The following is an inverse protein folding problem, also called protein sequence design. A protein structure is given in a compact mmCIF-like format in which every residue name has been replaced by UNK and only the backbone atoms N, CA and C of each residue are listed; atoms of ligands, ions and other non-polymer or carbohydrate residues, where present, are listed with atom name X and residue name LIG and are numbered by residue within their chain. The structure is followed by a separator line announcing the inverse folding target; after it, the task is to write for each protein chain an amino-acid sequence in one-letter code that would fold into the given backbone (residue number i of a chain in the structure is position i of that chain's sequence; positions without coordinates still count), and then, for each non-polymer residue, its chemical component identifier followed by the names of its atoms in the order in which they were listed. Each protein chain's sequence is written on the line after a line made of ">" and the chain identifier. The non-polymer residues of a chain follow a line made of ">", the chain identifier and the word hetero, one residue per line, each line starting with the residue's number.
data_IF_180192388862
#
_entry.id   IF_180192388862
#
_cell.length_a   1.000
_cell.length_b   1.000
_cell.length_c   1.000
_cell.angle_alpha   90.00
_cell.angle_beta   90.00
_cell.angle_gamma   90.00
#
_symmetry.space_group_name_H-M   'P 1'
#
loop_
_entity.id
_entity.type
_entity.pdbx_description
1 polymer ?
#
# COMPACT_ATOMS: atom_id res chain seq x y z
N UNK A 1 -49.05 -0.62 -56.66
CA UNK A 1 -48.07 -0.16 -55.31
C UNK A 1 -47.77 -2.04 -54.85
N UNK A 2 -46.63 -1.70 -54.65
CA UNK A 2 -45.43 -2.52 -54.30
C UNK A 2 -45.27 -2.07 -53.06
N UNK A 3 -45.64 -2.78 -51.72
CA UNK A 3 -45.13 -2.25 -50.28
C UNK A 3 -44.36 -2.97 -49.93
N UNK A 4 -42.61 -2.18 -50.28
CA UNK A 4 -41.36 -2.78 -49.36
C UNK A 4 -41.36 -3.31 -48.14
N UNK A 5 -41.39 -4.31 -47.58
CA UNK A 5 -41.06 -4.49 -46.16
C UNK A 5 -39.63 -4.18 -45.96
N UNK A 6 -38.95 -2.99 -45.40
CA UNK A 6 -38.14 -3.10 -44.43
C UNK A 6 -37.39 -4.25 -43.16
N UNK A 7 -36.76 -5.04 -43.82
CA UNK A 7 -36.27 -5.66 -42.44
C UNK A 7 -34.79 -5.12 -41.95
N UNK A 8 -34.89 -4.58 -40.57
CA UNK A 8 -34.44 -4.42 -39.30
C UNK A 8 -33.54 -4.83 -38.97
N UNK A 9 -32.17 -5.28 -39.51
CA UNK A 9 -31.26 -6.19 -39.25
C UNK A 9 -30.62 -5.39 -37.62
N UNK A 10 -31.33 -5.92 -36.43
CA UNK A 10 -30.34 -5.71 -35.03
C UNK A 10 -29.64 -6.39 -35.05
N UNK A 11 -27.82 -6.24 -35.03
CA UNK A 11 -26.67 -6.28 -34.93
C UNK A 11 -26.42 -6.25 -33.41
N UNK A 12 -26.58 -7.54 -33.18
CA UNK A 12 -26.20 -7.87 -31.56
C UNK A 12 -24.74 -7.74 -31.14
N UNK A 13 -24.17 -6.84 -31.04
CA UNK A 13 -22.45 -6.57 -30.11
C UNK A 13 -22.55 -7.32 -29.07
N UNK A 14 -22.32 -8.21 -28.88
CA UNK A 14 -21.87 -9.52 -27.80
C UNK A 14 -20.13 -8.68 -27.48
N UNK A 15 -20.53 -8.12 -26.57
CA UNK A 15 -19.30 -7.29 -25.41
C UNK A 15 -18.86 -8.40 -24.78
N UNK A 16 -18.12 -9.69 -25.64
CA UNK A 16 -17.37 -10.65 -24.13
C UNK A 16 -16.77 -9.52 -23.60
N UNK A 17 -16.99 -9.57 -21.70
CA UNK A 17 -16.07 -9.46 -21.24
C UNK A 17 -14.85 -10.25 -21.16
N UNK A 18 -13.87 -10.08 -20.92
CA UNK A 18 -12.81 -11.53 -20.19
C UNK A 18 -13.28 -11.38 -19.23
N UNK A 19 -13.58 -12.07 -17.78
CA UNK A 19 -13.31 -12.34 -17.12
C UNK A 19 -12.12 -12.98 -16.74
N UNK A 20 -11.02 -12.66 -16.36
CA UNK A 20 -10.15 -13.07 -15.73
C UNK A 20 -10.22 -13.78 -14.97
N UNK A 21 -10.25 -15.40 -14.67
CA UNK A 21 -10.54 -15.60 -13.17
C UNK A 21 -9.07 -15.66 -12.58
N UNK A 22 -9.32 -15.48 -11.27
CA UNK A 22 -7.43 -15.57 -10.34
C UNK A 22 -6.94 -16.20 -11.11
N UNK A 23 -5.80 -15.90 -11.01
CA UNK A 23 -4.46 -16.75 -11.97
C UNK A 23 -3.01 -16.51 -11.14
N UNK A 24 -3.10 -17.55 -10.74
CA UNK A 24 -1.45 -18.04 -10.05
C UNK A 24 -0.42 -18.63 -11.38
N UNK A 25 0.91 -18.05 -11.65
CA UNK A 25 1.42 -18.65 -13.00
C UNK A 25 2.66 -18.86 -12.26
N UNK A 26 3.73 -19.78 -12.92
CA UNK A 26 4.85 -20.15 -12.19
C UNK A 26 5.85 -19.38 -13.35
N UNK A 27 6.72 -18.18 -13.24
CA UNK A 27 7.16 -17.47 -14.48
C UNK A 27 8.69 -17.24 -14.19
N UNK A 28 9.52 -17.22 -14.95
CA UNK A 28 11.27 -17.25 -15.22
C UNK A 28 11.28 -16.90 -16.49
N UNK A 29 13.01 -16.65 -16.31
CA UNK A 29 14.05 -15.64 -17.45
C UNK A 29 15.64 -15.92 -16.91
N UNK A 30 15.75 -16.41 -18.00
CA UNK A 30 17.33 -16.27 -17.82
C UNK A 30 18.23 -14.63 -17.29
N UNK A 31 18.50 -14.66 -16.09
CA UNK A 31 19.29 -13.25 -15.15
C UNK A 31 20.54 -13.57 -15.18
N UNK A 32 21.68 -12.92 -15.36
CA UNK A 32 22.73 -13.11 -15.37
C UNK A 32 23.06 -14.95 -15.41
N UNK A 33 22.95 -15.37 -16.57
CA UNK A 33 23.78 -17.05 -16.66
C UNK A 33 22.72 -17.75 -15.95
N UNK A 34 22.23 -17.30 -15.17
CA UNK A 34 20.92 -18.21 -14.28
C UNK A 34 19.29 -17.86 -14.35
N UNK A 35 18.98 -19.28 -14.49
CA UNK A 35 17.65 -19.61 -14.26
C UNK A 35 16.98 -18.97 -13.46
N UNK A 36 16.05 -17.86 -13.39
CA UNK A 36 15.61 -16.68 -12.24
C UNK A 36 13.89 -16.87 -12.49
N UNK A 37 13.50 -17.27 -10.99
CA UNK A 37 11.93 -17.91 -11.08
C UNK A 37 10.85 -17.47 -9.77
N UNK A 38 9.88 -17.14 -10.02
CA UNK A 38 9.00 -15.87 -9.45
C UNK A 38 8.04 -16.49 -9.83
N UNK A 39 6.66 -16.67 -8.62
CA UNK A 39 5.57 -17.09 -8.86
C UNK A 39 4.59 -15.33 -8.62
N UNK A 40 4.01 -15.46 -10.36
CA UNK A 40 2.87 -14.13 -9.90
C UNK A 40 1.43 -14.86 -9.59
N UNK A 41 0.79 -14.00 -8.81
CA UNK A 41 -1.04 -13.93 -8.79
C UNK A 41 -1.30 -12.68 -8.91
N UNK A 42 -2.38 -13.27 -10.29
CA UNK A 42 -3.49 -12.03 -10.78
C UNK A 42 -4.42 -11.96 -10.22
N UNK A 43 -5.16 -10.97 -9.49
CA UNK A 43 -6.63 -10.85 -8.69
C UNK A 43 -7.88 -10.97 -10.04
N UNK A 44 -8.96 -11.38 -9.58
CA UNK A 44 -9.71 -11.37 -10.69
C UNK A 44 -10.41 -10.75 -11.29
N UNK A 45 -9.82 -9.56 -10.28
CA UNK A 45 -10.63 -8.19 -10.78
C UNK A 45 -9.60 -7.54 -12.08
N UNK A 46 -8.65 -7.69 -12.20
CA UNK A 46 -7.65 -7.12 -12.89
C UNK A 46 -8.56 -7.67 -15.02
N UNK A 47 -8.53 -6.31 -15.49
CA UNK A 47 -9.13 -6.58 -17.00
C UNK A 47 -7.64 -6.37 -17.58
N UNK A 48 -6.99 -5.84 -17.16
CA UNK A 48 -5.78 -5.25 -18.15
C UNK A 48 -6.02 -3.67 -18.73
N UNK A 49 -7.41 -3.35 -18.18
CA UNK A 49 -7.85 -1.83 -18.54
C UNK A 49 -7.14 -0.70 -17.53
N UNK A 50 -7.55 -1.01 -16.20
CA UNK A 50 -6.67 -0.20 -15.54
C UNK A 50 -5.34 -0.87 -14.80
N UNK A 51 -4.37 0.24 -14.49
CA UNK A 51 -3.29 0.22 -14.33
C UNK A 51 -3.52 -0.11 -12.75
N UNK A 52 -2.83 -1.57 -11.97
CA UNK A 52 -2.62 -1.97 -10.83
C UNK A 52 -1.47 -2.20 -10.20
N UNK A 53 -1.22 -1.33 -9.02
CA UNK A 53 0.22 -1.62 -7.66
C UNK A 53 0.70 -2.92 -8.02
N UNK A 54 2.22 -2.92 -8.13
CA UNK A 54 3.08 -3.87 -7.71
C UNK A 54 3.43 -4.53 -6.07
N UNK A 55 2.89 -5.57 -5.92
CA UNK A 55 3.75 -6.21 -4.68
C UNK A 55 4.80 -6.83 -4.62
N UNK A 56 6.04 -7.20 -4.31
CA UNK A 56 6.78 -8.00 -4.02
C UNK A 56 6.94 -8.23 -3.15
N UNK A 57 7.02 -9.95 -2.51
CA UNK A 57 6.97 -10.68 -1.23
C UNK A 57 7.79 -11.53 -1.33
N UNK A 58 9.10 -11.14 -0.55
CA UNK A 58 10.15 -11.55 -0.70
C UNK A 58 10.63 -12.81 0.71
N UNK A 59 10.88 -14.47 0.69
CA UNK A 59 11.40 -15.18 1.44
C UNK A 59 12.00 -15.01 2.24
N UNK A 60 12.19 -15.65 3.33
CA UNK A 60 13.84 -15.89 4.06
C UNK A 60 14.56 -16.70 3.58
N UNK A 61 15.91 -16.58 4.31
CA UNK A 61 17.12 -17.25 3.94
C UNK A 61 16.62 -19.00 4.31
N UNK A 62 17.18 -19.56 2.70
CA UNK A 62 17.01 -21.15 2.91
C UNK A 62 15.27 -21.65 2.35
N UNK A 63 14.37 -20.39 2.35
CA UNK A 63 12.83 -20.64 1.96
C UNK A 63 13.12 -20.89 0.31
N UNK A 64 11.47 -21.07 0.23
CA UNK A 64 11.34 -21.90 -0.83
C UNK A 64 9.69 -21.04 -1.26
N UNK A 65 9.17 -20.14 -2.28
CA UNK A 65 8.36 -19.86 -2.85
C UNK A 65 7.10 -20.60 -2.74
N UNK A 66 6.72 -21.70 -2.81
CA UNK A 66 5.26 -22.39 -1.85
C UNK A 66 5.71 -22.14 -1.01
N UNK A 67 6.39 -22.71 0.15
CA UNK A 67 6.29 -22.72 1.43
C UNK A 67 5.91 -21.64 2.09
N UNK A 68 6.67 -20.32 1.48
CA UNK A 68 6.46 -19.27 2.01
C UNK A 68 5.19 -18.24 1.45
N UNK A 69 4.80 -18.45 0.51
CA UNK A 69 2.94 -18.23 -0.07
C UNK A 69 1.80 -19.30 0.66
N UNK A 70 2.87 -20.36 1.40
CA UNK A 70 1.69 -21.27 2.35
C UNK A 70 1.86 -20.43 3.47
N UNK A 71 2.73 -20.14 4.15
CA UNK A 71 2.72 -18.93 5.42
C UNK A 71 2.44 -17.58 5.41
N UNK A 72 2.43 -17.08 4.51
CA UNK A 72 2.44 -15.61 4.24
C UNK A 72 1.54 -15.54 3.14
N UNK A 73 0.28 -15.58 3.35
CA UNK A 73 -0.52 -15.93 1.83
C UNK A 73 -1.32 -14.34 1.85
N UNK A 74 -0.36 -13.40 1.26
CA UNK A 74 -1.38 -11.99 0.74
C UNK A 74 -1.94 -12.36 -0.48
N UNK A 75 -2.39 -13.48 -0.84
CA UNK A 75 -3.50 -13.44 -2.20
C UNK A 75 -4.72 -12.77 -1.86
N UNK A 76 -5.62 -13.49 -0.55
CA UNK A 76 -6.76 -12.55 -0.44
C UNK A 76 -6.65 -11.19 -0.23
N UNK A 77 -5.29 -10.63 -0.14
CA UNK A 77 -5.66 -9.42 0.43
C UNK A 77 -5.19 -8.89 -1.28
N UNK A 78 -4.65 -9.15 -2.20
CA UNK A 78 -4.81 -8.81 -3.56
C UNK A 78 -6.10 -8.91 -4.32
N UNK A 79 -7.05 -9.45 -3.91
CA UNK A 79 -8.32 -9.78 -4.35
C UNK A 79 -9.04 -8.29 -3.91
N UNK A 80 -8.72 -8.50 -2.78
CA UNK A 80 -9.89 -7.38 -2.24
C UNK A 80 -9.28 -5.92 -2.03
N UNK A 81 -7.85 -5.86 -2.61
CA UNK A 81 -7.32 -4.76 -2.42
C UNK A 81 -6.71 -3.98 -3.78
N UNK A 82 -7.09 -5.35 -4.88
CA UNK A 82 -6.59 -4.70 -6.28
C UNK A 82 -5.22 -4.08 -6.64
N UNK A 83 -4.24 -5.51 -6.52
CA UNK A 83 -3.21 -5.01 -6.68
C UNK A 83 -2.79 -6.91 -7.15
N UNK A 84 -1.38 -6.43 -8.37
CA UNK A 84 -0.70 -7.78 -8.83
C UNK A 84 0.08 -8.15 -7.91
N UNK A 85 0.85 -9.58 -6.67
CA UNK A 85 1.63 -9.66 -6.41
C UNK A 85 2.73 -10.87 -6.79
N UNK A 86 3.95 -10.34 -5.99
CA UNK A 86 4.88 -11.49 -6.93
C UNK A 86 5.90 -11.88 -5.72
N UNK A 87 5.71 -13.16 -5.77
CA UNK A 87 6.94 -13.98 -4.90
C UNK A 87 8.44 -14.74 -5.93
N UNK A 88 8.89 -13.96 -5.37
CA UNK A 88 10.34 -14.20 -6.26
C UNK A 88 11.44 -14.94 -5.53
N UNK A 89 11.78 -16.00 -6.28
CA UNK A 89 12.79 -16.99 -5.86
C UNK A 89 14.52 -16.90 -5.95
N UNK A 90 15.01 -16.98 -4.69
CA UNK A 90 16.17 -17.08 -4.89
C UNK A 90 16.62 -18.30 -5.01
N UNK A 91 18.03 -17.52 -5.84
CA UNK A 91 19.10 -18.64 -5.90
C UNK A 91 19.73 -19.40 -5.28
N UNK A 92 20.36 -20.67 -4.61
CA UNK A 92 20.91 -21.19 -3.50
C UNK A 92 22.48 -20.35 -3.82
N UNK A 93 22.91 -19.95 -2.57
CA UNK A 93 24.26 -19.14 -2.53
C UNK A 93 25.74 -19.99 -2.32
N UNK A 94 26.39 -20.42 -3.04
CA UNK A 94 27.34 -21.02 -2.57
C UNK A 94 28.08 -20.70 -1.47
N UNK A 95 28.88 -19.66 -1.15
CA UNK A 95 29.17 -18.68 -0.09
C UNK A 95 28.41 -19.24 1.05
N UNK A 96 26.74 -19.58 1.56
CA UNK A 96 26.25 -19.58 2.44
C UNK A 96 25.42 -21.36 2.35
N UNK A 97 26.35 -22.05 2.23
CA UNK A 97 26.23 -23.67 1.91
C UNK A 97 25.47 -24.03 1.64
N UNK A 98 24.71 -23.15 0.45
CA UNK A 98 24.55 -23.84 -0.93
C UNK A 98 22.56 -23.61 -0.73
N UNK A 99 22.17 -22.58 0.61
CA UNK A 99 21.02 -22.48 0.90
C UNK A 99 20.28 -21.25 -0.43
N UNK A 100 19.19 -21.34 -0.21
CA UNK A 100 18.78 -19.93 -1.21
C UNK A 100 18.79 -19.14 -0.13
N UNK A 101 19.67 -17.82 -1.10
CA UNK A 101 20.17 -16.35 -0.52
C UNK A 101 19.75 -15.29 -1.11
N UNK A 102 18.88 -13.49 -0.62
CA UNK A 102 19.44 -12.95 -1.69
C UNK A 102 20.55 -12.35 -1.36
N UNK A 103 21.45 -12.71 -2.56
CA UNK A 103 23.08 -12.23 -3.07
C UNK A 103 22.80 -10.47 -3.50
N UNK A 104 22.90 -9.83 -2.43
CA UNK A 104 22.83 -8.29 -2.65
C UNK A 104 24.40 -7.33 -2.36
N UNK A 105 24.97 -8.28 -1.22
CA UNK A 105 26.50 -8.04 -0.79
C UNK A 105 27.20 -8.15 -1.68
N UNK A 106 28.60 -7.51 -1.88
CA UNK A 106 30.03 -7.83 -1.98
C UNK A 106 30.27 -8.89 -1.10
N UNK A 107 31.04 -9.83 -1.69
CA UNK A 107 31.70 -9.94 -2.49
C UNK A 107 31.13 -11.05 -3.68
N UNK A 108 29.40 -11.09 -3.62
CA UNK A 108 28.80 -12.03 -4.33
C UNK A 108 29.25 -12.01 -5.99
N UNK A 109 28.84 -13.02 -6.31
CA UNK A 109 28.54 -12.69 -8.07
C UNK A 109 27.37 -12.65 -8.93
N UNK A 110 26.32 -12.32 -8.18
CA UNK A 110 24.82 -12.30 -8.07
C UNK A 110 24.50 -10.92 -7.65
N UNK A 111 23.76 -9.99 -8.53
CA UNK A 111 23.46 -9.06 -7.47
C UNK A 111 21.69 -9.42 -8.14
N UNK A 112 21.02 -9.17 -6.87
CA UNK A 112 19.39 -9.73 -6.76
C UNK A 112 19.23 -8.53 -7.39
N UNK A 113 19.88 -7.00 -6.93
CA UNK A 113 18.81 -5.61 -6.97
C UNK A 113 18.39 -5.69 -8.43
N UNK A 114 19.19 -5.49 -9.30
CA UNK A 114 19.23 -5.16 -10.71
C UNK A 114 17.88 -6.56 -11.40
N UNK A 115 17.73 -7.64 -10.79
CA UNK A 115 17.08 -9.27 -11.04
C UNK A 115 15.75 -8.50 -10.61
N UNK A 116 15.56 -7.56 -9.69
CA UNK A 116 14.11 -6.84 -9.18
C UNK A 116 13.93 -5.94 -10.27
N UNK A 117 14.82 -5.38 -10.19
CA UNK A 117 14.37 -4.12 -12.38
C UNK A 117 13.85 -5.08 -13.16
N UNK A 118 14.52 -5.91 -13.80
CA UNK A 118 14.30 -6.86 -14.81
C UNK A 118 13.13 -7.38 -14.34
N UNK A 119 12.73 -7.71 -13.53
CA UNK A 119 11.35 -8.30 -13.24
C UNK A 119 10.22 -7.57 -13.20
N UNK A 120 10.72 -6.16 -12.92
CA UNK A 120 9.29 -5.25 -12.99
C UNK A 120 8.83 -4.57 -14.29
N UNK A 121 10.32 -4.96 -15.10
CA UNK A 121 10.25 -4.32 -16.80
C UNK A 121 9.43 -5.52 -17.37
N UNK A 122 9.72 -6.76 -17.06
CA UNK A 122 9.30 -8.21 -17.43
C UNK A 122 7.48 -8.18 -17.22
N UNK A 123 7.56 -7.84 -16.17
CA UNK A 123 6.05 -7.74 -15.22
C UNK A 123 5.16 -6.84 -16.47
N UNK A 124 5.38 -5.43 -16.62
CA UNK A 124 4.94 -4.11 -16.84
C UNK A 124 4.76 -4.63 -18.53
N UNK A 125 5.63 -5.36 -19.35
CA UNK A 125 5.17 -5.62 -20.86
C UNK A 125 3.83 -6.68 -20.78
N UNK A 126 3.37 -7.48 -20.17
CA UNK A 126 2.55 -8.17 -20.14
C UNK A 126 1.10 -7.82 -18.90
N UNK A 127 1.80 -6.91 -18.53
CA UNK A 127 0.83 -6.87 -17.32
C UNK A 127 0.36 -5.09 -17.01
N UNK A 128 -0.85 -4.16 -17.22
CA UNK A 128 -0.94 -2.96 -16.96
C UNK A 128 -0.42 -2.34 -15.58
N UNK A 129 1.14 -2.12 -15.21
CA UNK A 129 1.20 -1.98 -14.07
C UNK A 129 1.42 -0.26 -13.54
N UNK A 130 0.96 0.32 -12.12
CA UNK A 130 1.01 1.20 -12.16
C UNK A 130 2.71 1.85 -11.92
N UNK A 131 3.36 2.14 -12.85
CA UNK A 131 5.11 2.34 -12.40
C UNK A 131 5.80 3.09 -11.39
N UNK A 132 4.59 4.21 -10.82
CA UNK A 132 4.87 4.86 -9.35
C UNK A 132 4.24 4.00 -8.26
N UNK A 133 3.39 2.81 -8.38
CA UNK A 133 2.56 2.23 -7.34
C UNK A 133 3.69 0.87 -6.89
N UNK A 134 4.55 0.60 -6.68
CA UNK A 134 5.57 -0.51 -7.02
C UNK A 134 6.37 -0.53 -5.59
N UNK A 135 6.01 -1.86 -4.92
CA UNK A 135 6.12 -1.88 -3.25
C UNK A 135 7.50 -3.16 -3.19
N UNK A 136 7.53 -3.44 -2.16
CA UNK A 136 8.71 -4.76 -1.96
C UNK A 136 8.76 -4.90 -0.32
N UNK A 137 7.87 -5.97 -0.01
CA UNK A 137 8.27 -6.35 1.64
C UNK A 137 8.70 -7.93 1.71
N UNK A 138 8.96 -8.18 2.30
CA UNK A 138 9.71 -9.69 2.67
C UNK A 138 9.93 -10.27 4.55
N UNK A 139 10.04 -11.46 4.52
CA UNK A 139 10.44 -11.86 5.86
C UNK A 139 12.26 -12.62 5.98
N UNK A 140 12.50 -12.00 7.05
CA UNK A 140 13.77 -12.63 7.88
C UNK A 140 15.19 -12.15 6.67
N UNK A 141 15.64 -12.78 6.21
CA UNK A 141 16.59 -12.30 4.79
C UNK A 141 15.97 -11.90 3.69
N UNK A 142 14.71 -11.86 3.11
CA UNK A 142 13.90 -10.78 2.56
C UNK A 142 13.49 -9.85 3.23
N UNK A 143 13.20 -9.68 4.48
CA UNK A 143 13.15 -8.35 4.77
C UNK A 143 14.43 -7.42 4.88
N UNK A 144 15.48 -8.02 5.33
CA UNK A 144 16.93 -7.01 4.82
C UNK A 144 16.87 -7.13 3.40
N UNK A 145 16.59 -7.65 2.25
CA UNK A 145 16.44 -7.49 1.05
C UNK A 145 15.73 -6.18 0.59
N UNK A 146 14.38 -6.16 1.33
CA UNK A 146 13.47 -4.72 0.89
C UNK A 146 14.11 -3.61 1.34
N UNK A 147 15.75 -3.63 2.66
CA UNK A 147 15.99 -1.84 2.69
C UNK A 147 17.24 -1.95 2.18
N UNK A 148 17.71 -3.27 1.41
CA UNK A 148 18.69 -2.51 -0.47
C UNK A 148 17.88 -2.19 -1.48
N UNK A 149 16.32 -2.78 -1.55
CA UNK A 149 15.64 -2.28 -2.40
C UNK A 149 15.20 -1.19 -2.21
N UNK A 150 15.05 -0.65 -0.84
CA UNK A 150 15.00 0.83 -0.46
C UNK A 150 16.22 2.20 -0.80
N UNK A 151 16.90 1.48 -0.54
CA UNK A 151 18.20 1.99 -0.78
C UNK A 151 18.78 2.10 -2.03
N UNK A 152 18.92 1.12 -2.97
CA UNK A 152 19.34 1.59 -4.24
C UNK A 152 18.51 1.40 -5.37
N UNK A 153 16.76 0.85 -5.30
CA UNK A 153 16.10 0.96 -6.52
C UNK A 153 14.65 1.63 -5.56
N UNK A 154 14.67 2.84 -5.14
CA UNK A 154 13.84 3.45 -4.40
C UNK A 154 12.99 4.49 -5.41
N UNK A 155 14.07 4.96 -6.84
CA UNK A 155 13.58 5.46 -8.02
C UNK A 155 12.80 4.48 -8.81
N UNK A 156 12.17 3.40 -8.16
CA UNK A 156 11.13 1.95 -8.99
C UNK A 156 10.58 2.11 -7.53
N UNK A 157 10.59 1.76 -6.67
CA UNK A 157 10.24 0.92 -5.29
C UNK A 157 9.65 2.33 -4.84
N UNK A 158 8.53 2.25 -4.07
CA UNK A 158 7.55 3.54 -3.69
C UNK A 158 7.69 3.57 -1.98
N UNK A 159 7.25 2.31 -1.72
CA UNK A 159 7.51 2.13 -0.33
C UNK A 159 8.31 0.60 0.05
N UNK A 160 8.50 0.13 1.16
CA UNK A 160 9.02 -1.23 1.83
C UNK A 160 8.30 -1.52 3.52
N UNK A 161 8.27 -2.73 3.15
CA UNK A 161 7.60 -3.73 4.49
C UNK A 161 8.79 -4.43 5.28
N UNK A 162 9.72 -4.60 5.82
CA UNK A 162 10.08 -5.85 6.40
C UNK A 162 10.18 -6.14 7.44
N UNK A 163 9.51 -7.87 7.60
CA UNK A 163 9.85 -8.32 9.24
C UNK A 163 10.39 -9.37 9.41
N UNK A 164 10.60 -9.16 10.38
CA UNK A 164 11.69 -10.21 11.43
C UNK A 164 12.76 -9.97 11.52
N UNK A 165 13.78 -9.07 10.51
CA UNK A 165 14.72 -8.61 10.34
C UNK A 165 15.33 -7.05 10.69
N UNK A 166 16.55 -6.40 10.95
CA UNK A 166 16.87 -5.37 10.64
C UNK A 166 17.96 -5.17 9.12
N UNK A 167 18.20 -4.14 9.46
CA UNK A 167 19.03 -3.23 8.20
C UNK A 167 20.29 -4.07 8.27
N UNK A 168 21.15 -4.34 7.14
CA UNK A 168 22.27 -5.31 6.84
C UNK A 168 23.49 -3.70 7.63
N UNK A 169 24.60 -3.99 8.07
CA UNK A 169 25.51 -2.91 8.47
C UNK A 169 25.64 -2.65 7.04
N UNK A 170 25.94 -3.21 6.07
CA UNK A 170 26.63 -3.19 4.78
C UNK A 170 25.58 -2.00 4.10
N UNK A 171 24.56 -2.60 4.13
CA UNK A 171 23.62 -1.52 3.40
C UNK A 171 23.28 -0.41 3.82
N UNK A 172 23.06 -0.67 5.08
CA UNK A 172 23.28 1.00 5.91
C UNK A 172 24.16 2.00 5.85
N UNK A 173 25.77 1.39 5.78
CA UNK A 173 26.67 1.93 5.80
C UNK A 173 26.66 2.80 4.10
N UNK A 174 26.06 1.92 2.84
CA UNK A 174 26.30 2.66 1.61
C UNK A 174 24.50 3.02 1.13
N UNK A 175 23.74 3.08 1.70
CA UNK A 175 22.20 3.35 1.71
C UNK A 175 22.59 4.88 1.05
N UNK A 176 21.43 5.09 -0.16
CA UNK A 176 21.68 6.38 -0.78
C UNK A 176 20.97 6.66 -1.16
N UNK A 177 18.97 6.30 -0.81
CA UNK A 177 17.69 6.98 -1.61
C UNK A 177 18.09 8.16 -2.25
N UNK A 178 17.31 8.24 -3.53
CA UNK A 178 17.33 9.66 -4.49
C UNK A 178 15.74 10.57 -3.78
N UNK A 179 14.93 9.69 -3.00
CA UNK A 179 13.79 10.55 -2.48
C UNK A 179 13.31 9.71 -1.14
N UNK A 180 12.48 10.75 -0.49
CA UNK A 180 11.80 10.19 1.14
C UNK A 180 10.94 8.87 0.47
N UNK A 181 11.14 7.43 1.29
CA UNK A 181 10.39 6.30 1.25
C UNK A 181 9.82 6.09 2.22
N UNK A 182 8.65 5.79 1.94
CA UNK A 182 7.91 4.74 3.11
C UNK A 182 8.72 3.57 3.56
N UNK A 183 8.87 3.71 4.94
CA UNK A 183 9.19 2.39 5.77
C UNK A 183 8.63 1.79 6.48
N UNK A 184 7.96 0.34 6.72
CA UNK A 184 7.25 -0.48 7.70
C UNK A 184 8.48 -1.10 8.20
N UNK A 185 8.98 -1.36 9.67
CA UNK A 185 9.22 -2.69 10.32
C UNK A 185 8.24 -3.18 11.06
N UNK A 186 8.22 -4.94 11.18
CA UNK A 186 7.31 -5.78 11.89
C UNK A 186 8.93 -6.50 13.19
N UNK A 187 8.69 -6.10 14.24
CA UNK A 187 9.99 -6.94 14.57
C UNK A 187 10.03 -7.53 16.07
N UNK A 188 10.12 -8.24 16.54
CA UNK A 188 10.22 -9.22 17.66
C UNK A 188 11.16 -8.93 18.80
N UNK A 189 10.85 -8.32 19.93
CA UNK A 189 11.87 -7.98 20.64
C UNK A 189 12.90 -8.88 21.79
N UNK A 190 12.34 -10.21 21.36
CA UNK A 190 13.05 -11.54 21.83
C UNK A 190 13.39 -12.39 20.94
N UNK A 191 13.47 -11.88 19.53
CA UNK A 191 13.91 -12.94 18.51
C UNK A 191 14.94 -13.27 18.36
N UNK A 192 15.55 -14.32 18.62
CA UNK A 192 17.20 -14.99 18.86
C UNK A 192 18.04 -14.84 17.52
N UNK A 193 16.91 -14.80 16.19
CA UNK A 193 17.82 -14.32 15.12
C UNK A 193 18.25 -13.84 14.35
N UNK A 194 17.29 -12.44 14.75
CA UNK A 194 17.25 -11.20 14.41
C UNK A 194 17.22 -10.17 15.73
N UNK A 195 18.38 -9.80 16.26
CA UNK A 195 18.07 -9.29 17.69
C UNK A 195 17.87 -8.03 17.55
N UNK A 196 17.04 -7.92 18.05
CA UNK A 196 16.09 -6.20 18.57
C UNK A 196 17.25 -5.12 18.50
N UNK A 197 18.52 -5.08 19.06
CA UNK A 197 19.46 -4.45 19.59
C UNK A 197 20.63 -4.73 18.66
N UNK A 198 20.37 -5.37 17.45
CA UNK A 198 21.68 -5.47 16.49
C UNK A 198 22.50 -6.85 16.57
N UNK A 199 23.13 -7.36 15.53
CA UNK A 199 23.49 -8.58 15.40
C UNK A 199 25.03 -8.37 15.72
N UNK A 200 25.86 -8.62 16.81
CA UNK A 200 27.13 -7.96 16.65
C UNK A 200 27.97 -9.51 16.84
N UNK A 201 29.38 -9.65 15.70
CA UNK A 201 30.30 -10.55 15.86
C UNK A 201 31.63 -10.21 15.93
N UNK A 202 32.20 -10.33 17.22
CA UNK A 202 33.84 -10.39 17.13
C UNK A 202 34.26 -8.80 17.20
N UNK A 203 33.25 -8.23 17.71
CA UNK A 203 33.43 -6.82 17.55
C UNK A 203 33.22 -5.87 16.32
N UNK A 204 32.33 -6.76 15.17
CA UNK A 204 32.19 -5.86 14.22
C UNK A 204 30.32 -6.17 14.02
N UNK A 205 29.79 -5.17 14.24
CA UNK A 205 28.08 -5.13 13.89
C UNK A 205 27.64 -5.77 11.79
N UNK A 206 26.75 -6.57 12.26
CA UNK A 206 26.88 -7.18 11.03
C UNK A 206 25.23 -6.93 10.89
N UNK A 207 24.33 -6.51 11.28
CA UNK A 207 23.15 -5.65 11.13
C UNK A 207 22.78 -4.71 12.54
N UNK A 208 21.93 -3.48 12.02
CA UNK A 208 21.78 -2.49 12.73
C UNK A 208 20.89 -2.81 14.27
N UNK A 209 20.75 -2.42 15.25
CA UNK A 209 19.80 -2.31 15.86
C UNK A 209 18.16 -1.67 15.37
N UNK A 210 16.94 -1.94 15.99
CA UNK A 210 16.37 -1.39 15.81
C UNK A 210 15.74 0.14 15.85
N UNK A 211 16.75 0.40 16.78
CA UNK A 211 16.98 1.84 16.52
C UNK A 211 17.66 2.90 15.91
N UNK A 212 18.96 2.21 15.26
CA UNK A 212 19.93 2.61 14.33
C UNK A 212 19.06 2.51 12.93
N UNK A 213 18.48 1.78 12.60
CA UNK A 213 17.67 1.68 11.28
C UNK A 213 16.49 2.77 11.22
N UNK A 214 15.98 2.44 12.62
CA UNK A 214 14.78 3.59 12.16
C UNK A 214 15.35 5.05 12.27
N UNK A 215 16.43 5.25 13.01
CA UNK A 215 16.92 6.60 12.89
C UNK A 215 17.30 7.05 11.58
N UNK A 216 17.78 6.23 11.23
CA UNK A 216 18.67 6.35 9.29
C UNK A 216 17.55 6.71 8.86
N UNK A 217 15.94 6.11 8.69
CA UNK A 217 14.81 6.29 8.03
C UNK A 217 14.33 7.89 8.29
N UNK A 218 14.42 7.74 9.75
CA UNK A 218 13.64 9.21 9.84
C UNK A 218 14.31 10.69 9.64
N UNK A 219 15.67 10.58 9.98
CA UNK A 219 16.54 11.48 9.35
C UNK A 219 16.63 11.22 7.78
N UNK A 220 16.58 10.47 7.07
CA UNK A 220 16.20 10.50 5.47
C UNK A 220 15.27 11.14 5.32
N UNK A 221 13.92 10.72 5.55
CA UNK A 221 13.09 11.26 5.44
C UNK A 221 12.19 12.34 5.93
N UNK A 222 13.45 13.05 6.66
CA UNK A 222 13.16 14.62 7.40
C UNK A 222 11.64 14.32 8.06
N UNK A 223 11.60 12.84 9.22
CA UNK A 223 10.83 13.18 9.52
C UNK A 223 10.93 13.40 11.39
N UNK A 224 10.00 13.95 12.12
CA UNK A 224 9.71 14.28 13.64
C UNK A 224 10.72 13.42 13.82
N UNK A 225 11.59 13.21 14.93
CA UNK A 225 12.45 12.84 15.83
C UNK A 225 12.02 11.79 16.92
N UNK A 226 10.86 12.18 17.57
CA UNK A 226 10.16 11.69 18.52
C UNK A 226 8.85 10.98 18.10
N UNK A 227 8.50 9.56 18.06
CA UNK A 227 6.97 9.26 17.34
C UNK A 227 6.00 9.39 17.97
N UNK A 228 5.23 9.12 17.48
CA UNK A 228 3.80 8.90 18.21
C UNK A 228 3.69 7.57 18.54
N UNK A 229 3.79 7.15 19.71
CA UNK A 229 3.12 5.58 20.34
C UNK A 229 2.37 4.89 20.63
N UNK A 230 1.31 4.41 20.00
CA UNK A 230 0.31 3.76 20.00
C UNK A 230 0.09 2.44 20.74
N UNK A 231 -0.45 1.72 21.54
CA UNK A 231 -0.44 0.51 21.93
C UNK A 231 -1.63 -0.17 21.02
N UNK A 232 -0.98 -1.29 20.82
CA UNK A 232 -2.52 -2.10 19.77
C UNK A 232 -2.99 -3.12 21.28
N UNK A 233 -4.08 -3.40 20.51
CA UNK A 233 -5.10 -4.51 22.12
C UNK A 233 -4.52 -5.37 21.22
N UNK A 234 -4.01 -6.02 22.96
CA UNK A 234 -3.73 -7.84 22.89
C UNK A 234 -4.74 -8.60 22.75
N UNK A 235 -5.15 -9.28 21.62
CA UNK A 235 -6.60 -9.81 21.41
C UNK A 235 -5.96 -11.32 21.93
N UNK A 236 -5.22 -11.56 21.38
CA UNK A 236 -4.61 -13.18 21.19
C UNK A 236 -3.99 -13.35 22.91
N UNK A 237 -3.96 -12.99 24.40
CA UNK A 237 -2.91 -12.84 25.36
C UNK A 237 -2.72 -14.17 25.86
N UNK A 238 -2.59 -15.16 25.24
CA UNK A 238 -2.09 -16.85 25.07
C UNK A 238 -0.84 -16.93 24.49
N UNK A 239 -0.50 -15.78 23.54
CA UNK A 239 0.54 -16.02 22.58
C UNK A 239 1.81 -15.23 23.26
N UNK A 240 1.41 -14.68 24.44
CA UNK A 240 2.91 -14.28 25.13
C UNK A 240 3.58 -12.96 24.82
N UNK A 241 2.90 -12.58 23.71
CA UNK A 241 3.92 -10.88 23.38
C UNK A 241 2.31 -9.89 23.17
N UNK A 242 2.41 -8.41 23.27
CA UNK A 242 2.17 -7.63 22.29
C UNK A 242 2.56 -6.78 21.31
N UNK A 243 1.68 -5.62 20.97
CA UNK A 243 2.03 -4.59 20.12
C UNK A 243 2.06 -3.30 20.46
N UNK A 244 3.31 -2.48 19.95
CA UNK A 244 3.32 -1.32 20.25
C UNK A 244 3.45 -0.62 18.86
N UNK A 245 2.90 0.61 17.93
CA UNK A 245 2.77 1.24 17.00
C UNK A 245 3.61 1.87 17.42
N UNK A 246 4.80 2.81 16.98
CA UNK A 246 5.79 3.56 16.85
C UNK A 246 5.59 4.21 15.20
N UNK A 247 4.87 5.62 15.26
CA UNK A 247 4.70 6.06 13.88
C UNK A 247 5.99 7.74 14.13
N UNK A 248 6.41 7.56 12.93
CA UNK A 248 7.66 9.30 12.54
C UNK A 248 7.04 9.74 11.67
N UNK A 249 6.35 10.70 12.06
CA UNK A 249 5.64 11.73 10.48
C UNK A 249 6.52 12.65 10.58
N UNK A 250 6.55 12.70 8.97
CA UNK A 250 7.04 14.06 8.43
C UNK A 250 5.76 14.83 7.77
N UNK A 251 6.39 16.07 8.31
CA UNK A 251 6.01 17.51 8.09
C UNK A 251 5.63 18.01 7.11
N UNK A 252 6.35 17.83 5.88
CA UNK A 252 6.97 18.63 4.92
C UNK A 252 6.67 17.83 3.95
N UNK A 253 6.71 16.66 3.69
CA UNK A 253 7.06 15.04 2.45
C UNK A 253 5.42 14.23 2.84
N UNK A 254 5.22 14.16 4.07
CA UNK A 254 3.79 13.03 4.52
C UNK A 254 4.54 11.61 4.52
N UNK A 255 6.03 11.70 4.39
CA UNK A 255 6.52 10.12 4.66
C UNK A 255 7.05 10.06 5.48
N UNK A 256 6.33 8.43 6.24
CA UNK A 256 6.27 8.23 7.14
C UNK A 256 7.14 6.78 7.71
N UNK A 257 8.06 7.00 8.65
CA UNK A 257 8.14 5.39 8.78
C UNK A 257 7.65 4.90 10.48
N UNK A 258 7.09 3.65 10.30
CA UNK A 258 6.57 2.80 11.28
C UNK A 258 7.11 1.81 11.54
N UNK A 259 6.89 1.52 12.86
CA UNK A 259 7.36 0.24 13.67
C UNK A 259 6.25 -0.36 14.24
N UNK A 260 6.25 -1.64 14.04
CA UNK A 260 5.24 -2.42 14.59
C UNK A 260 6.21 -3.55 15.73
N UNK A 261 6.63 -2.93 17.18
CA UNK A 261 7.35 -3.52 18.28
C UNK A 261 6.16 -4.41 18.75
N UNK A 262 6.60 -6.03 18.04
CA UNK A 262 6.31 -7.09 19.18
C UNK A 262 7.08 -7.14 20.16
N UNK A 263 6.41 -6.87 21.27
CA UNK A 263 7.09 -7.12 22.81
C UNK A 263 7.09 -8.27 22.94
N UNK A 264 8.39 -9.38 23.29
CA UNK A 264 8.33 -10.48 23.76
C UNK A 264 7.95 -11.35 22.38
N UNK A 265 7.58 -10.93 21.07
CA UNK A 265 7.90 -11.38 19.82
C UNK A 265 8.99 -11.96 19.90
N UNK A 266 9.07 -13.34 18.69
CA UNK A 266 9.93 -14.18 18.51
C UNK A 266 10.35 -13.88 17.12
N UNK A 267 11.20 -14.62 16.04
CA UNK A 267 11.25 -14.88 14.80
C UNK A 267 10.43 -14.51 13.97
N UNK A 268 9.25 -14.06 14.00
CA UNK A 268 7.53 -14.30 13.85
C UNK A 268 6.85 -13.51 11.88
N UNK A 269 6.16 -14.33 11.82
CA UNK A 269 5.10 -13.30 10.34
C UNK A 269 4.31 -13.09 11.20
N UNK A 270 3.83 -11.82 12.46
CA UNK A 270 2.16 -11.74 12.97
C UNK A 270 1.04 -11.77 11.91
N UNK A 271 -0.11 -12.91 12.64
CA UNK A 271 -1.11 -13.33 12.21
C UNK A 271 -0.98 -14.19 11.60
N UNK A 272 -0.15 -14.69 11.02
CA UNK A 272 0.12 -16.32 10.27
C UNK A 272 0.93 -16.84 11.44
N UNK A 273 1.67 -16.46 11.92
CA UNK A 273 2.48 -17.58 13.19
C UNK A 273 3.61 -16.29 14.16
N UNK A 274 3.59 -17.14 15.50
CA UNK A 274 4.08 -16.43 16.57
C UNK A 274 2.63 -15.12 16.79
N UNK A 275 3.07 -13.95 17.14
CA UNK A 275 1.99 -13.02 17.88
C UNK A 275 0.94 -12.99 16.93
N UNK A 276 -0.24 -12.87 17.33
CA UNK A 276 -1.84 -12.85 16.46
C UNK A 276 -2.79 -11.62 16.84
N UNK A 277 -2.19 -10.55 17.69
CA UNK A 277 -2.57 -9.24 17.62
C UNK A 277 -2.80 -8.87 16.50
N UNK A 278 -1.91 -8.73 15.35
CA UNK A 278 -2.03 -7.92 14.40
C UNK A 278 -1.74 -9.14 13.27
N UNK A 279 -2.35 -8.40 12.17
CA UNK A 279 -1.92 -9.47 10.82
C UNK A 279 -0.67 -8.72 9.79
N UNK A 280 0.03 -8.90 9.87
CA UNK A 280 1.44 -8.36 9.48
C UNK A 280 1.05 -8.01 7.80
N UNK A 281 0.31 -9.13 7.23
CA UNK A 281 0.39 -8.34 5.59
C UNK A 281 -0.80 -7.78 5.30
N UNK A 282 -1.85 -7.91 6.11
CA UNK A 282 -2.57 -6.27 6.06
C UNK A 282 -1.51 -4.96 6.36
N UNK A 283 -0.88 -5.11 7.72
CA UNK A 283 -0.25 -4.07 8.32
C UNK A 283 0.60 -3.50 7.09
N UNK A 284 1.72 -4.07 6.30
CA UNK A 284 2.19 -4.11 5.55
C UNK A 284 1.32 -3.35 4.44
N UNK A 285 0.49 -4.53 3.59
CA UNK A 285 -0.10 -3.55 2.54
C UNK A 285 -1.11 -2.28 3.08
N UNK A 286 -1.83 -2.21 3.97
CA UNK A 286 -2.32 -1.31 4.90
C UNK A 286 -0.93 0.85 4.56
N UNK A 287 0.50 0.54 5.01
CA UNK A 287 0.63 1.28 5.00
C UNK A 287 1.42 1.12 3.45
N UNK A 288 2.08 0.42 2.85
CA UNK A 288 2.45 0.83 1.81
C UNK A 288 1.42 1.18 0.47
N UNK A 289 0.45 1.20 0.61
CA UNK A 289 -0.38 1.18 -0.68
C UNK A 289 -0.60 2.77 -0.24
N UNK A 290 -0.40 3.59 0.26
CA UNK A 290 -0.39 5.21 0.95
C UNK A 290 0.46 5.72 -0.01
N UNK A 291 1.83 4.89 -0.42
CA UNK A 291 2.76 6.00 -0.92
C UNK A 291 2.69 5.75 -2.91
N UNK A 292 3.00 6.26 -3.29
CA UNK A 292 3.54 6.27 -5.09
C UNK A 292 5.68 7.23 -4.80
N UNK A 293 6.16 6.84 -5.74
CA UNK A 293 7.29 7.26 -5.78
C UNK A 293 7.32 8.92 -5.74
N UNK A 294 6.13 9.74 -5.69
CA UNK A 294 6.59 10.86 -5.11
C UNK A 294 5.95 11.35 -3.46
N UNK A 295 5.72 10.45 -2.57
CA UNK A 295 5.68 9.92 -1.65
C UNK A 295 4.06 9.48 -1.12
N UNK A 296 3.76 10.21 0.08
CA UNK A 296 2.18 9.88 0.46
C UNK A 296 1.11 10.09 -0.74
N UNK A 297 0.27 10.01 -1.19
CA UNK A 297 -0.57 10.46 -2.21
C UNK A 297 -2.14 11.17 -1.14
N UNK A 298 -2.34 12.08 -1.54
CA UNK A 298 -3.07 13.00 -1.36
C UNK A 298 -2.51 13.88 0.31
N UNK A 299 -0.99 13.59 0.02
CA UNK A 299 -0.34 14.91 0.73
C UNK A 299 0.10 15.74 -0.01
N UNK A 300 -0.22 16.92 0.76
CA UNK A 300 -0.07 18.38 0.19
C UNK A 300 0.22 18.98 -1.16
N UNK A 301 0.49 18.49 -2.11
CA UNK A 301 1.01 19.67 -3.13
C UNK A 301 1.03 21.10 -2.34
N UNK A 302 2.10 21.54 -1.51
CA UNK A 302 1.80 22.85 -1.67
C UNK A 302 2.43 23.57 -2.24
N UNK A 303 2.00 23.56 -3.21
CA UNK A 303 1.95 24.38 -4.37
C UNK A 303 0.88 25.18 -4.19
N UNK A 304 1.14 26.50 -3.16
CA UNK A 304 -0.05 27.19 -3.51
C UNK A 304 -1.59 27.29 -4.30
N UNK A 305 -2.05 26.80 -3.55
CA UNK A 305 -3.20 26.27 -3.61
C UNK A 305 -3.61 25.76 -2.08
N UNK A 306 -3.72 26.48 -1.05
CA UNK A 306 -4.51 26.06 0.11
C UNK A 306 -5.68 25.97 -0.46
N UNK A 307 -6.27 25.38 -1.62
CA UNK A 307 -7.38 24.20 -0.95
C UNK A 307 -7.76 24.26 0.19
N UNK A 308 -7.97 25.37 1.08
CA UNK A 308 -8.68 25.05 2.71
C UNK A 308 -9.34 23.85 2.46
N UNK A 309 -9.33 22.31 3.33
CA UNK A 309 -10.52 21.41 3.27
C UNK A 309 -11.65 22.24 2.92
N UNK A 310 -12.63 22.16 1.92
CA UNK A 310 -13.87 22.90 1.77
C UNK A 310 -14.55 21.75 2.16
N UNK A 311 -15.12 22.46 3.87
CA UNK A 311 -15.73 21.51 4.67
C UNK A 311 -16.75 21.80 4.54
N UNK A 312 -17.87 21.11 4.02
CA UNK A 312 -19.64 21.75 3.62
C UNK A 312 -19.99 20.71 4.69
N UNK A 313 -20.42 21.41 5.33
CA UNK A 313 -21.30 20.65 6.75
C UNK A 313 -23.27 20.93 6.05
N UNK A 314 -23.72 19.96 6.32
CA UNK A 314 -25.01 20.07 5.97
C UNK A 314 -26.35 19.46 7.18
N UNK A 315 -26.90 20.37 7.74
CA UNK A 315 -27.46 20.52 9.00
C UNK A 315 -28.89 20.87 8.84
N UNK A 316 -30.02 20.25 9.82
CA UNK A 316 -29.95 18.90 10.13
C UNK A 316 -30.22 17.99 8.83
N UNK A 317 -29.96 16.75 9.22
CA UNK A 317 -29.81 15.89 7.89
C UNK A 317 -30.05 14.78 9.03
N UNK A 318 -31.34 14.46 8.66
CA UNK A 318 -32.47 14.64 8.04
C UNK A 318 -33.47 15.59 8.43
N UNK A 319 -33.95 16.55 7.26
CA UNK A 319 -34.38 18.01 7.06
C UNK A 319 -35.61 18.04 6.83
N UNK A 320 -36.27 18.76 7.56
CA UNK A 320 -37.98 19.47 7.26
C UNK A 320 -38.57 20.51 6.13
N UNK A 321 -37.95 20.97 6.46
CA UNK A 321 -38.10 22.65 5.68
C UNK A 321 -37.46 23.25 5.23
N UNK A 322 -35.50 23.18 6.06
CA UNK A 322 -35.07 23.79 5.53
C UNK A 322 -33.63 23.10 5.71
N UNK A 323 -32.59 23.44 4.99
CA UNK A 323 -31.06 22.38 5.04
C UNK A 323 -30.61 24.32 5.38
N UNK A 324 -29.09 24.16 6.39
CA UNK A 324 -28.45 25.08 6.36
C UNK A 324 -26.92 24.23 5.61
N UNK A 325 -26.45 25.00 4.61
CA UNK A 325 -24.95 24.56 4.24
C UNK A 325 -24.09 25.23 4.81
N UNK A 326 -23.08 25.17 5.42
CA UNK A 326 -21.73 26.01 5.56
C UNK A 326 -20.87 25.32 5.13
N UNK A 327 -20.03 26.28 4.82
CA UNK A 327 -18.97 26.20 3.63
C UNK A 327 -18.03 27.55 3.92
N UNK A 328 -16.67 26.71 4.08
CA UNK A 328 -15.36 27.46 3.54
C UNK A 328 -15.24 27.97 2.12
N UNK A 329 -15.86 27.93 1.27
CA UNK A 329 -15.39 28.41 0.09
C UNK A 329 -14.63 29.91 -0.17
N UNK A 330 -13.59 30.13 -0.94
CA UNK A 330 -13.26 31.39 -1.13
C UNK A 330 -14.77 32.23 -2.17
N UNK A 331 -15.17 31.40 -2.82
CA UNK A 331 -16.10 32.10 -4.39
C UNK A 331 -17.59 31.10 -4.39
N UNK A 332 -18.38 32.40 -4.68
CA UNK A 332 -20.10 31.55 -4.38
C UNK A 332 -19.89 30.36 -5.20
N UNK A 333 -19.88 29.40 -4.76
CA UNK A 333 -19.89 27.75 -5.34
C UNK A 333 -21.61 27.54 -6.15
N UNK A 334 -21.90 26.85 -7.00
CA UNK A 334 -23.49 26.68 -7.42
C UNK A 334 -23.37 25.13 -6.91
N UNK A 335 -24.65 24.57 -6.15
CA UNK A 335 -25.26 23.20 -6.02
C UNK A 335 -26.21 22.85 -6.91
N UNK A 336 -26.51 21.49 -6.46
CA UNK A 336 -27.79 20.98 -7.06
C UNK A 336 -27.92 19.92 -6.34
N UNK A 337 -29.02 19.53 -5.56
CA UNK A 337 -30.21 18.56 -5.75
C UNK A 337 -30.37 17.12 -6.39
N UNK A 338 -30.32 16.35 -6.23
CA UNK A 338 -30.72 15.67 -7.48
C UNK A 338 -31.81 13.94 -6.30
N UNK A 339 -33.05 13.60 -7.25
CA UNK A 339 -33.84 12.45 -6.72
C UNK A 339 -33.13 11.10 -6.81
N UNK A 340 -33.74 10.22 -6.31
CA UNK A 340 -32.90 9.03 -6.53
C UNK A 340 -32.89 8.16 -8.25
N UNK A 341 -33.21 8.83 -9.09
CA UNK A 341 -33.33 8.95 -10.65
C UNK A 341 -32.33 9.67 -11.26
N UNK A 342 -31.35 10.45 -10.64
CA UNK A 342 -30.84 10.92 -10.63
C UNK A 342 -30.85 12.09 -11.68
N UNK A 343 -32.57 13.07 -11.36
CA UNK A 343 -32.83 14.33 -11.78
C UNK A 343 -32.84 15.50 -10.58
N UNK A 344 -32.34 15.99 -11.24
CA UNK A 344 -31.62 17.55 -10.51
C UNK A 344 -33.62 18.50 -9.86
N UNK A 345 -33.96 17.73 -8.60
CA UNK A 345 -35.02 18.69 -8.27
C UNK A 345 -34.82 19.74 -7.59
N UNK A 346 -33.47 20.34 -7.24
CA UNK A 346 -32.92 21.92 -6.98
C UNK A 346 -32.00 22.26 -7.15
N UNK A 347 -31.64 23.33 -7.42
CA UNK A 347 -30.50 24.38 -7.74
C UNK A 347 -30.74 25.45 -7.00
N UNK A 348 -29.08 26.14 -6.97
CA UNK A 348 -28.74 27.33 -6.56
C UNK A 348 -27.35 27.38 -6.27
N UNK A 349 -26.81 28.88 -5.88
CA UNK A 349 -25.73 28.80 -5.30
C UNK A 349 -25.40 29.49 -3.61
N UNK A 350 -24.38 29.18 -3.29
CA UNK A 350 -24.12 29.41 -1.90
C UNK A 350 -23.01 30.22 -1.82
N UNK A 351 -22.98 31.39 -0.81
CA UNK A 351 -21.59 31.96 -0.52
C UNK A 351 -21.09 31.63 0.22
N UNK A 352 -19.56 32.04 0.63
CA UNK A 352 -18.75 31.55 2.18
C UNK A 352 -19.45 31.35 3.45
N UNK A 353 -19.40 30.45 4.58
CA UNK A 353 -20.52 30.93 5.53
C UNK A 353 -21.41 30.07 5.58
N UNK A 354 -22.42 30.32 6.05
CA UNK A 354 -23.45 29.55 6.39
C UNK A 354 -24.60 30.15 5.53
N UNK A 355 -25.44 29.14 4.53
CA UNK A 355 -26.23 29.23 3.48
C UNK A 355 -27.71 28.53 3.89
N UNK A 356 -29.05 28.85 4.46
CA UNK A 356 -30.12 28.58 4.30
C UNK A 356 -30.70 28.14 3.63
N UNK A 357 -31.01 26.89 2.74
CA UNK A 357 -31.76 26.25 1.76
C UNK A 357 -33.16 25.97 2.19
N UNK A 358 -33.78 26.58 1.38
CA UNK A 358 -35.32 25.75 1.42
C UNK A 358 -35.66 24.85 0.93
N UNK A 359 -36.37 23.83 1.54
CA UNK A 359 -36.48 22.35 0.88
C UNK A 359 -37.83 21.91 0.89
N UNK A 360 -38.71 22.84 0.84
CA UNK A 360 -40.29 22.68 1.69
C UNK A 360 -40.95 21.80 0.49
N UNK A 361 -40.76 22.45 -0.97
CA UNK A 361 -40.73 21.87 -2.26
C UNK A 361 -40.25 20.34 -2.25
N UNK A 362 -39.70 19.90 -1.92
CA UNK A 362 -39.57 18.25 -1.88
C UNK A 362 -40.17 17.21 -1.09
N UNK A 363 -40.21 16.45 -1.40
CA UNK A 363 -41.11 15.29 -0.83
C UNK A 363 -39.91 14.39 0.07
N UNK A 364 -40.62 13.98 1.20
CA UNK A 364 -40.33 12.73 2.09
C UNK A 364 -39.43 11.71 1.02
N UNK A 365 -38.22 11.75 0.89
CA UNK A 365 -37.40 10.78 0.35
C UNK A 365 -35.65 10.74 0.69
N UNK A 366 -34.86 10.16 -0.16
CA UNK A 366 -33.75 10.51 -0.06
C UNK A 366 -33.14 11.21 -1.20
N UNK A 367 -31.80 11.83 -1.03
CA UNK A 367 -31.77 13.00 -2.25
C UNK A 367 -30.17 13.21 -2.30
N UNK A 368 -29.57 13.30 -2.82
CA UNK A 368 -27.90 13.63 -3.21
C UNK A 368 -27.67 15.22 -3.71
N UNK A 369 -27.41 15.76 -2.70
CA UNK A 369 -26.74 17.33 -2.85
C UNK A 369 -25.18 17.19 -3.39
N UNK A 370 -24.92 17.52 -4.51
CA UNK A 370 -23.41 17.82 -5.25
C UNK A 370 -23.19 19.60 -5.10
N UNK A 371 -21.84 19.76 -4.42
CA UNK A 371 -21.31 20.97 -4.80
C UNK A 371 -19.43 20.56 -4.57
N UNK A 372 -19.44 21.64 -6.12
CA UNK A 372 -18.35 21.24 -6.48
C UNK A 372 -17.67 19.84 -6.35
N UNK A 373 -16.76 19.21 -6.04
CA UNK A 373 -16.67 18.10 -6.20
C UNK A 373 -17.16 17.23 -4.55
N UNK A 374 -17.70 17.50 -4.00
CA UNK A 374 -18.46 16.67 -2.47
C UNK A 374 -19.89 16.67 -2.89
N UNK A 375 -20.36 15.46 -2.33
CA UNK A 375 -21.40 14.69 -2.53
C UNK A 375 -22.15 14.50 -1.29
N UNK A 376 -23.18 14.57 -1.33
CA UNK A 376 -23.48 14.46 0.03
C UNK A 376 -24.90 13.83 0.48
N UNK A 377 -25.53 12.53 0.79
CA UNK A 377 -26.39 12.03 0.93
C UNK A 377 -27.83 13.11 2.18
N UNK A 378 -28.57 13.47 1.93
CA UNK A 378 -29.98 14.09 2.30
C UNK A 378 -31.14 13.23 2.44
N UNK A 379 -31.77 13.34 3.72
CA UNK A 379 -32.70 12.73 4.41
C UNK A 379 -33.86 13.67 4.43
N UNK A 380 -34.95 13.70 3.46
CA UNK A 380 -36.16 14.99 3.90
C UNK A 380 -36.99 13.92 4.72
N UNK A 381 -37.49 14.16 5.34
CA UNK A 381 -38.62 13.76 6.23
C UNK A 381 -39.55 15.12 5.91
N UNK A 382 -41.16 14.57 6.58
CA UNK A 382 -42.26 15.87 6.72
C UNK A 382 -42.53 16.65 7.78
#
# INVERSE_FOLDING_TARGET
>A
MKTGKGILSIVFIAILSLSYAQTQIDEGFIWDGNNREYTIYIPSSYDGTAEFPLLFNFHGGGGFVPSHMSSVDMRPIADTANFILVYPQAIPDPGNGGYTSWMHKEPTTHDDVPFVQAMIDSISIDYNIDANRVYACGYSLGGEFTYELGCQLNNRIAAIGAVARTMGADTYNNCSPVHPTGVMTILGTADPISDYNGVWYQGTQYYMSANEQNDYWVAHNNCDSTPTITPIADSDPNDGSTVERYTWANADGCVYVEELKVINGDHDWPGSFGNMDIDASKEIWNFVSRYNLNGLMGCGTNSVDQLSQVNVHVFPNPMSNQVIIESNYSEPMSFQVYNVLGEAVLSGRIDSGENSIDVTSLKSNIYTLSIGNETIKLIKID
#
